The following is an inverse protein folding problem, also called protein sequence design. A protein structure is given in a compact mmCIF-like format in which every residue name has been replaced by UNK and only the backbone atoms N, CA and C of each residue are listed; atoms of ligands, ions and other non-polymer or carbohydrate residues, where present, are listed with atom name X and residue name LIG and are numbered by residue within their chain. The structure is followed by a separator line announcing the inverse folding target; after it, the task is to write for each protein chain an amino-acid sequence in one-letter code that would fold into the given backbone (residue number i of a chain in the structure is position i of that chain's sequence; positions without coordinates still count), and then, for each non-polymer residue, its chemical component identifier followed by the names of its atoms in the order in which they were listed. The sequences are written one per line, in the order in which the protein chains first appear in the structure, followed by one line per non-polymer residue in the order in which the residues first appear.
data_IF_138459131682
#
_entry.id   IF_138459131682
#
_cell.length_a   1.000
_cell.length_b   1.000
_cell.length_c   1.000
_cell.angle_alpha   90.00
_cell.angle_beta   90.00
_cell.angle_gamma   90.00
#
_symmetry.space_group_name_H-M   'P 1'
#
loop_
_entity.id
_entity.type
_entity.pdbx_description
1 polymer ?
#
# COMPACT_ATOMS: atom_id res chain seq x y z
N UNK A 1 11.41 -1.34 -49.58
CA UNK A 1 12.11 -0.71 -48.37
C UNK A 1 12.18 0.43 -47.50
N UNK A 2 12.01 1.30 -48.07
CA UNK A 2 11.73 2.78 -47.52
C UNK A 2 11.15 2.68 -46.08
N UNK A 3 10.26 1.99 -46.58
CA UNK A 3 8.74 1.62 -45.00
C UNK A 3 8.91 1.21 -44.20
N UNK A 4 9.59 0.43 -44.52
CA UNK A 4 10.24 -0.79 -43.34
C UNK A 4 10.98 -0.25 -42.41
N UNK A 5 11.79 0.34 -42.79
CA UNK A 5 13.21 1.47 -42.47
C UNK A 5 12.37 2.08 -41.61
N UNK A 6 11.61 3.43 -42.15
CA UNK A 6 11.51 4.20 -41.31
C UNK A 6 10.10 3.18 -40.08
N UNK A 7 9.77 2.23 -40.20
CA UNK A 7 8.70 2.21 -39.06
C UNK A 7 9.82 1.38 -37.82
N UNK A 8 11.07 0.45 -38.20
CA UNK A 8 11.80 -0.12 -37.32
C UNK A 8 12.32 1.21 -36.90
N UNK A 9 12.88 2.62 -37.80
CA UNK A 9 13.35 3.19 -36.80
C UNK A 9 12.47 4.15 -35.81
N UNK A 10 10.89 4.56 -36.30
CA UNK A 10 10.36 4.90 -35.26
C UNK A 10 10.09 4.46 -34.08
N UNK A 11 9.97 2.89 -34.36
CA UNK A 11 9.73 2.01 -33.43
C UNK A 11 10.93 1.54 -32.15
N UNK A 12 11.99 1.97 -32.49
CA UNK A 12 13.30 1.80 -31.87
C UNK A 12 13.29 3.00 -31.14
N UNK A 13 13.29 4.41 -31.90
CA UNK A 13 13.17 5.86 -31.43
C UNK A 13 12.31 5.85 -29.86
N UNK A 14 11.40 5.17 -30.57
CA UNK A 14 10.36 5.35 -29.28
C UNK A 14 10.51 5.02 -27.87
N UNK A 15 11.20 3.89 -28.24
CA UNK A 15 11.61 2.65 -26.80
C UNK A 15 12.99 3.47 -26.58
N UNK A 16 13.90 4.10 -27.02
CA UNK A 16 14.89 4.72 -26.39
C UNK A 16 14.26 6.18 -25.56
N UNK A 17 13.21 6.74 -25.64
CA UNK A 17 13.06 7.64 -24.90
C UNK A 17 12.44 7.74 -23.37
N UNK A 18 13.32 8.07 -22.53
CA UNK A 18 13.10 8.31 -21.09
C UNK A 18 11.63 8.41 -20.54
N UNK A 19 10.71 7.94 -20.57
CA UNK A 19 9.31 8.18 -19.84
C UNK A 19 9.12 8.97 -18.39
N UNK A 20 9.02 10.17 -18.49
CA UNK A 20 8.10 10.86 -17.62
C UNK A 20 6.67 10.72 -17.23
N UNK A 21 6.32 10.05 -15.87
CA UNK A 21 5.15 9.62 -15.39
C UNK A 21 3.98 10.88 -15.79
N UNK A 22 3.96 11.58 -16.14
CA UNK A 22 2.70 12.68 -17.05
C UNK A 22 2.37 12.54 -18.50
N UNK A 23 3.27 11.77 -18.74
CA UNK A 23 3.22 11.40 -20.50
C UNK A 23 2.92 10.13 -20.93
N UNK A 24 2.39 9.62 -19.69
CA UNK A 24 2.57 7.39 -19.35
C UNK A 24 1.50 7.74 -20.90
N UNK A 25 0.45 8.29 -20.40
CA UNK A 25 -0.73 7.95 -20.96
C UNK A 25 -1.27 8.14 -22.56
N UNK A 26 0.02 9.09 -22.91
CA UNK A 26 0.11 9.42 -24.75
C UNK A 26 1.16 8.46 -25.30
N UNK A 27 2.47 8.14 -23.66
CA UNK A 27 3.33 7.59 -24.60
C UNK A 27 2.34 5.93 -25.19
N UNK A 28 1.15 5.25 -24.01
CA UNK A 28 0.99 4.75 -24.57
C UNK A 28 0.04 4.14 -26.02
N UNK A 29 -0.76 5.24 -26.42
CA UNK A 29 -1.50 5.03 -27.32
C UNK A 29 -0.39 5.33 -28.47
N UNK A 30 0.96 6.38 -28.19
CA UNK A 30 1.68 6.35 -29.35
C UNK A 30 2.26 4.67 -29.65
N UNK A 31 2.62 4.00 -28.61
CA UNK A 31 3.05 2.53 -28.64
C UNK A 31 2.15 2.36 -29.70
N UNK A 32 1.02 1.80 -28.80
CA UNK A 32 -0.06 1.06 -30.02
C UNK A 32 -0.34 1.37 -31.06
N UNK A 33 0.13 2.48 -31.70
CA UNK A 33 0.00 3.05 -32.70
C UNK A 33 1.46 2.48 -33.91
N UNK A 34 2.76 2.86 -33.17
CA UNK A 34 3.48 2.14 -34.02
C UNK A 34 3.59 0.74 -33.68
N UNK A 35 3.22 0.03 -33.18
CA UNK A 35 3.40 -1.31 -32.80
C UNK A 35 2.40 -1.34 -34.03
N UNK A 36 0.74 -1.08 -34.04
CA UNK A 36 -0.07 -1.33 -35.06
C UNK A 36 0.83 -1.26 -37.07
N UNK A 37 1.42 -0.05 -36.86
CA UNK A 37 2.02 0.28 -37.92
C UNK A 37 2.92 -0.66 -38.31
N UNK A 38 3.50 -1.24 -37.55
CA UNK A 38 4.94 -2.14 -37.80
C UNK A 38 4.43 -3.70 -38.04
N UNK A 39 3.09 -3.83 -37.38
CA UNK A 39 2.20 -4.99 -38.14
C UNK A 39 1.67 -4.87 -39.47
N UNK A 40 1.01 -3.65 -39.71
CA UNK A 40 0.60 -3.62 -41.03
C UNK A 40 1.80 -3.68 -41.93
N UNK A 41 3.04 -2.92 -42.00
CA UNK A 41 4.33 -2.65 -43.00
C UNK A 41 5.05 -4.26 -42.96
N UNK A 42 4.96 -5.09 -41.42
CA UNK A 42 5.45 -6.71 -41.78
C UNK A 42 4.32 -7.53 -42.80
N UNK A 43 2.71 -7.24 -42.68
CA UNK A 43 1.61 -7.81 -44.02
C UNK A 43 1.87 -7.39 -45.02
N UNK A 44 3.04 -6.25 -45.65
CA UNK A 44 2.91 -5.71 -47.02
C UNK A 44 3.23 -6.66 -48.22
N UNK A 45 2.89 -7.45 -49.33
CA UNK A 45 3.37 -8.50 -50.10
C UNK A 45 4.45 -7.55 -51.18
N UNK A 46 4.20 -6.44 -51.22
CA UNK A 46 5.68 -5.62 -51.86
C UNK A 46 6.66 -5.41 -51.01
N UNK A 47 7.38 -6.28 -50.05
CA UNK A 47 8.18 -6.38 -49.20
C UNK A 47 9.15 -7.27 -49.88
N UNK A 48 10.14 -6.71 -50.63
CA UNK A 48 11.30 -7.64 -50.77
C UNK A 48 12.28 -8.10 -49.55
N UNK A 49 12.07 -8.48 -48.52
CA UNK A 49 12.84 -9.24 -47.43
C UNK A 49 12.47 -10.88 -47.68
N UNK A 50 13.90 -11.62 -46.79
CA UNK A 50 13.59 -12.79 -46.19
C UNK A 50 12.15 -13.11 -45.56
N UNK A 51 11.58 -14.07 -45.66
CA UNK A 51 10.72 -15.14 -45.12
C UNK A 51 11.04 -15.59 -43.47
N UNK A 52 12.02 -15.66 -43.39
CA UNK A 52 12.81 -15.73 -42.13
C UNK A 52 12.99 -14.14 -41.22
N UNK A 53 13.62 -13.48 -41.63
CA UNK A 53 13.81 -12.15 -41.47
C UNK A 53 12.21 -11.54 -41.20
N UNK A 54 10.99 -11.39 -41.74
CA UNK A 54 10.19 -11.03 -41.20
C UNK A 54 9.31 -12.05 -39.89
N UNK A 55 9.71 -13.06 -40.44
CA UNK A 55 9.34 -14.08 -39.36
C UNK A 55 9.84 -13.80 -37.70
N UNK A 56 11.50 -13.33 -38.01
CA UNK A 56 12.52 -12.98 -36.64
C UNK A 56 11.65 -11.36 -36.05
N UNK A 57 11.50 -10.48 -36.88
CA UNK A 57 10.87 -9.04 -36.45
C UNK A 57 9.63 -9.24 -35.95
N UNK A 58 8.46 -10.20 -36.51
CA UNK A 58 7.43 -10.50 -35.61
C UNK A 58 7.42 -11.59 -34.18
N UNK A 59 8.22 -12.32 -34.29
CA UNK A 59 9.12 -12.94 -33.17
C UNK A 59 9.33 -11.65 -32.16
N UNK A 60 10.59 -10.97 -32.69
CA UNK A 60 10.98 -9.93 -31.52
C UNK A 60 9.99 -8.60 -30.93
N UNK A 61 9.06 -8.07 -32.22
CA UNK A 61 7.60 -7.22 -31.74
C UNK A 61 6.99 -7.77 -30.71
N UNK A 62 6.58 -9.26 -31.24
CA UNK A 62 5.27 -10.03 -29.78
C UNK A 62 6.75 -10.17 -28.34
N UNK A 63 7.59 -9.98 -28.54
CA UNK A 63 8.45 -9.72 -27.16
C UNK A 63 8.20 -8.84 -26.47
N UNK A 64 8.68 -7.63 -27.21
CA UNK A 64 8.81 -6.25 -27.12
C UNK A 64 7.07 -5.91 -26.42
N UNK A 65 6.35 -5.93 -26.90
CA UNK A 65 5.10 -5.97 -26.76
C UNK A 65 4.57 -6.78 -25.09
N UNK A 66 4.75 -7.80 -24.99
CA UNK A 66 4.46 -8.63 -24.13
C UNK A 66 5.57 -8.32 -22.48
N UNK A 67 6.79 -7.96 -23.10
CA UNK A 67 7.50 -7.09 -21.75
C UNK A 67 7.21 -5.84 -21.56
N UNK A 68 6.21 -5.43 -22.24
CA UNK A 68 5.33 -3.79 -21.97
C UNK A 68 4.69 -3.64 -20.87
N UNK A 69 3.21 -4.90 -21.42
CA UNK A 69 1.87 -5.09 -21.02
C UNK A 69 2.71 -5.92 -19.30
N UNK A 70 3.38 -6.85 -19.28
CA UNK A 70 4.24 -6.67 -17.82
C UNK A 70 4.99 -5.56 -17.20
N UNK A 71 5.37 -4.38 -17.52
CA UNK A 71 6.19 -3.32 -17.21
C UNK A 71 4.89 -3.08 -16.47
N UNK A 72 3.73 -2.59 -17.53
CA UNK A 72 2.73 -1.52 -16.70
C UNK A 72 1.80 -2.78 -15.62
N UNK A 73 1.69 -4.04 -15.93
CA UNK A 73 1.32 -4.92 -14.67
C UNK A 73 1.88 -4.66 -13.51
N UNK A 74 3.35 -4.82 -13.49
CA UNK A 74 4.01 -4.38 -12.28
C UNK A 74 4.05 -2.93 -11.62
N UNK A 75 4.02 -2.03 -12.78
CA UNK A 75 4.05 -0.57 -12.19
C UNK A 75 2.52 -0.64 -11.38
N UNK A 76 1.33 -0.99 -12.09
CA UNK A 76 -0.14 -0.98 -11.15
C UNK A 76 0.16 -2.01 -9.20
N UNK A 77 0.74 -2.98 -9.81
CA UNK A 77 0.71 -3.42 -8.71
C UNK A 77 1.48 -3.01 -7.11
N UNK A 78 3.29 -2.29 -8.18
CA UNK A 78 4.16 -1.41 -7.35
C UNK A 78 2.96 -0.38 -6.41
N UNK A 79 2.31 0.23 -7.64
CA UNK A 79 1.86 1.07 -6.52
C UNK A 79 0.78 0.89 -5.99
N UNK A 80 0.13 -0.11 -6.35
CA UNK A 80 -0.90 -0.67 -4.89
C UNK A 80 0.18 -0.97 -3.68
N UNK A 81 1.42 -1.51 -3.84
CA UNK A 81 1.79 -1.59 -2.38
C UNK A 81 1.97 -0.76 -1.59
N UNK A 82 2.40 0.29 -2.51
CA UNK A 82 3.06 1.23 -1.92
C UNK A 82 1.79 2.02 -1.06
N UNK A 83 0.64 1.62 -1.73
CA UNK A 83 -0.83 2.39 -1.21
C UNK A 83 -0.87 1.57 0.67
N UNK A 84 -0.87 0.15 -0.01
CA UNK A 84 -1.04 -1.06 0.80
C UNK A 84 -0.09 -0.45 2.40
N UNK A 85 1.00 -0.52 2.04
CA UNK A 85 2.09 -0.13 3.18
C UNK A 85 1.70 1.45 3.54
N UNK A 86 1.65 2.31 3.14
CA UNK A 86 0.74 3.45 3.50
C UNK A 86 -0.53 3.39 4.48
N UNK A 87 -1.16 2.80 4.68
CA UNK A 87 -2.42 2.11 4.75
C UNK A 87 -2.21 1.33 6.19
N UNK A 88 -0.98 0.58 6.40
CA UNK A 88 -0.58 -0.24 7.35
C UNK A 88 0.08 0.66 8.05
N UNK A 89 0.96 1.88 7.75
CA UNK A 89 1.34 2.64 8.83
C UNK A 89 0.40 3.82 9.68
N UNK A 90 -0.41 4.48 8.52
CA UNK A 90 -1.39 4.64 9.71
C UNK A 90 -2.07 3.93 10.26
N UNK A 91 -2.23 2.63 10.45
CA UNK A 91 -2.82 1.60 11.28
C UNK A 91 -2.15 1.56 12.45
N UNK A 92 -1.12 1.44 12.27
CA UNK A 92 -0.01 1.12 13.48
C UNK A 92 0.16 2.35 14.29
N UNK A 93 -0.09 3.78 13.73
CA UNK A 93 0.01 5.06 14.73
C UNK A 93 -1.24 4.89 15.15
N UNK A 94 -2.38 4.43 14.97
CA UNK A 94 -3.60 4.47 15.85
C UNK A 94 -4.14 3.16 16.65
N UNK A 95 -3.17 1.92 15.98
CA UNK A 95 -2.82 1.15 17.78
C UNK A 95 -2.14 1.70 18.68
N UNK A 96 -0.82 2.32 18.25
CA UNK A 96 0.23 3.39 19.20
C UNK A 96 -0.60 4.54 20.20
N UNK A 97 -1.32 4.96 19.43
CA UNK A 97 -2.64 5.72 20.14
C UNK A 97 -3.34 5.34 20.73
N UNK A 98 -3.69 4.36 20.73
CA UNK A 98 -4.97 3.27 21.49
C UNK A 98 -4.02 2.82 22.72
N UNK A 99 -2.75 1.88 22.54
CA UNK A 99 -1.86 1.58 23.39
C UNK A 99 -1.42 2.69 24.65
N UNK A 100 -1.44 3.85 23.92
CA UNK A 100 -1.39 4.98 25.23
C UNK A 100 -2.63 5.27 26.10
N UNK A 101 -3.46 5.59 25.53
CA UNK A 101 -5.04 5.48 26.02
C UNK A 101 -4.77 4.26 27.07
N UNK A 102 -5.00 3.23 26.65
CA UNK A 102 -4.86 2.00 27.74
C UNK A 102 -4.17 2.20 28.46
N UNK A 103 -2.81 2.44 28.33
CA UNK A 103 -2.23 2.65 29.89
C UNK A 103 -2.55 3.62 30.61
N UNK A 104 -3.26 4.83 30.07
CA UNK A 104 -3.34 6.07 30.64
C UNK A 104 -4.77 5.50 31.86
N UNK A 105 -5.81 4.67 31.00
CA UNK A 105 -6.88 4.01 31.43
C UNK A 105 -6.86 2.64 32.68
N UNK A 106 -5.30 2.13 32.58
CA UNK A 106 -5.02 1.30 33.52
C UNK A 106 -4.47 1.27 34.35
N UNK A 107 -3.51 3.05 34.24
CA UNK A 107 -2.97 3.39 35.38
C UNK A 107 -4.05 4.40 36.50
N UNK A 108 -4.96 4.92 36.13
CA UNK A 108 -5.88 5.32 36.68
C UNK A 108 -6.89 4.44 37.41
N UNK A 109 -7.40 3.37 36.70
CA UNK A 109 -7.78 2.12 37.58
C UNK A 109 -7.05 1.54 38.73
N UNK A 110 -5.92 1.17 38.44
CA UNK A 110 -4.66 1.24 40.10
C UNK A 110 -4.58 1.73 40.65
N UNK A 111 -4.72 3.56 40.66
CA UNK A 111 -5.27 4.28 41.81
C UNK A 111 -6.37 4.64 42.10
N UNK A 112 -7.55 4.09 41.86
CA UNK A 112 -9.09 3.83 41.75
C UNK A 112 -8.81 2.32 43.02
N UNK A 113 -8.73 1.53 42.68
CA UNK A 113 -8.44 0.36 43.21
C UNK A 113 -7.22 0.71 44.40
N UNK A 114 -6.60 1.34 44.60
CA UNK A 114 -5.74 1.54 46.01
C UNK A 114 -6.42 2.14 46.88
N UNK A 115 -7.14 3.68 46.11
CA UNK A 115 -8.01 4.45 47.28
C UNK A 115 -9.24 3.57 47.97
N UNK A 116 -9.60 2.52 46.80
CA UNK A 116 -10.89 1.81 47.17
C UNK A 116 -10.35 0.40 48.42
N UNK A 117 -9.23 0.15 48.63
CA UNK A 117 -8.64 -0.65 49.54
C UNK A 117 -8.38 0.26 50.64
N UNK A 118 -7.73 1.46 50.48
CA UNK A 118 -7.60 2.30 51.71
C UNK A 118 -8.53 2.54 52.52
N UNK A 119 -10.14 2.98 51.59
CA UNK A 119 -11.28 3.46 52.22
C UNK A 119 -11.66 2.32 53.10
N UNK A 120 -11.91 1.26 52.56
CA UNK A 120 -12.52 -0.02 53.43
C UNK A 120 -11.80 -0.18 54.17
N UNK A 121 -10.23 -0.18 54.51
CA UNK A 121 -9.72 0.09 55.83
C UNK A 121 -10.18 0.59 56.76
N UNK A 122 -10.37 2.13 56.16
CA UNK A 122 -10.90 3.35 57.36
C UNK A 122 -12.08 3.07 57.98
N UNK A 123 -13.07 2.46 57.23
CA UNK A 123 -14.43 1.88 57.41
C UNK A 123 -14.26 0.92 58.65
N UNK A 124 -13.64 0.27 58.09
CA UNK A 124 -13.46 -1.24 59.45
C UNK A 124 -12.76 -0.50 60.69
N UNK A 125 -11.81 0.51 60.37
CA UNK A 125 -11.44 1.37 62.01
C UNK A 125 -12.78 2.12 62.85
N UNK A 126 -13.15 2.46 61.60
CA UNK A 126 -14.69 3.93 62.18
C UNK A 126 -15.68 2.64 62.94
N UNK A 127 -15.61 1.88 62.10
CA UNK A 127 -16.71 0.54 62.65
C UNK A 127 -16.35 0.15 64.15
N UNK A 128 -15.05 -0.10 63.89
CA UNK A 128 -14.52 -0.47 65.68
C UNK A 128 -14.72 0.05 66.32
N UNK A 129 -14.12 1.44 66.08
CA UNK A 129 -14.38 2.51 67.15
C UNK A 129 -15.99 3.13 67.74
N UNK A 130 -16.88 2.98 66.48
CA UNK A 130 -18.44 2.99 66.69
C UNK A 130 -18.50 1.72 67.85
N UNK A 131 -18.24 0.83 67.69
CA UNK A 131 -18.71 -0.39 68.56
C UNK A 131 -17.95 -0.30 70.21
N UNK A 132 -16.79 0.03 69.79
CA UNK A 132 -15.71 -0.04 71.06
C UNK A 132 -17.18 1.92 72.00
N UNK A 133 -17.09 2.69 71.75
CA UNK A 133 -18.03 3.52 72.06
C UNK A 133 -19.19 3.13 72.35
N UNK A 134 -20.85 2.80 71.60
CA UNK A 134 -21.83 1.85 71.80
C UNK A 134 -21.43 0.84 73.35
N UNK A 135 -20.16 -0.08 73.01
CA UNK A 135 -20.52 -0.76 74.65
C UNK A 135 -20.42 0.13 75.80
N UNK A 136 -19.29 1.21 75.59
CA UNK A 136 -18.89 1.75 76.59
C UNK A 136 -19.87 2.69 77.35
N UNK A 137 -20.81 3.21 76.31
CA UNK A 137 -22.43 3.74 76.68
C UNK A 137 -23.07 2.58 77.10
N UNK A 138 -23.08 1.78 76.58
CA UNK A 138 -23.82 0.49 77.27
C UNK A 138 -23.78 0.00 78.68
N UNK A 139 -21.81 0.27 79.01
CA UNK A 139 -21.97 -0.12 80.53
C UNK A 139 -22.21 0.58 81.62
N UNK A 140 -21.89 2.17 81.18
CA UNK A 140 -22.70 3.68 81.86
C UNK A 140 -24.07 3.58 81.73
N UNK A 141 -24.69 2.48 81.22
CA UNK A 141 -26.38 2.90 81.81
C UNK A 141 -26.98 1.56 82.76
#
# INVERSE_FOLDING_TARGET
MKTLKQSVFEYISFMDMDIDKANAAKQRDKFEFLSAKMVQTLKLHSLNISSDFKATLKIIHSKISSLLAKNVELKAKSAQYLHDVSEKESLLQEIDKTKVELNKISSKVMVEDSLMISLALEIKELQAKMNHCKARLAAEA
#
